data_IF_262083005567
#
_entry.id   IF_262083005567
#
_cell.length_a   1.000
_cell.length_b   1.000
_cell.length_c   1.000
_cell.angle_alpha   90.00
_cell.angle_beta   90.00
_cell.angle_gamma   90.00
#
_symmetry.space_group_name_H-M   'P 1'
#
loop_
_entity.id
_entity.type
_entity.pdbx_description
1 polymer ?
#
# COMPACT_ATOMS: atom_id res chain seq x y z
N UNK A 1 39.12 52.93 53.35
CA UNK A 1 39.80 52.14 54.62
C UNK A 1 39.29 51.23 55.52
N UNK A 2 40.47 50.47 56.27
CA UNK A 2 40.25 49.12 56.36
C UNK A 2 38.99 48.99 57.09
N UNK A 3 38.43 47.23 57.34
CA UNK A 3 38.47 46.78 58.28
C UNK A 3 37.87 45.05 57.62
N UNK A 4 38.94 43.97 57.94
CA UNK A 4 38.99 42.86 57.83
C UNK A 4 38.55 42.04 59.10
N UNK A 5 37.75 40.81 58.69
CA UNK A 5 37.57 39.68 59.49
C UNK A 5 36.51 38.91 59.65
N UNK A 6 36.28 37.83 59.89
CA UNK A 6 35.75 36.88 60.83
C UNK A 6 36.01 35.56 60.33
N UNK A 7 36.82 35.05 60.78
CA UNK A 7 37.11 33.48 60.85
C UNK A 7 36.33 32.57 61.52
N UNK A 8 35.95 30.81 61.13
CA UNK A 8 35.90 29.93 62.16
C UNK A 8 35.65 28.65 61.22
N UNK A 9 36.51 28.08 60.88
CA UNK A 9 36.34 26.60 61.05
C UNK A 9 35.08 25.55 61.54
N UNK A 10 35.47 24.16 60.44
CA UNK A 10 35.04 22.89 61.17
C UNK A 10 33.89 22.06 60.52
N UNK A 11 33.53 21.11 60.24
CA UNK A 11 34.59 19.66 60.22
C UNK A 11 33.74 18.79 59.46
N UNK A 12 34.66 18.24 58.96
CA UNK A 12 34.34 16.53 58.39
C UNK A 12 33.47 15.93 59.07
N UNK A 13 32.28 14.99 58.03
CA UNK A 13 31.60 13.92 59.16
C UNK A 13 30.56 13.66 57.53
N UNK A 14 30.88 12.61 56.59
CA UNK A 14 30.47 11.73 56.31
C UNK A 14 29.15 11.20 56.29
N UNK A 15 28.60 10.79 54.79
CA UNK A 15 27.83 9.54 54.25
C UNK A 15 28.16 9.48 53.10
N UNK A 16 28.88 8.77 52.32
CA UNK A 16 28.16 7.39 52.19
C UNK A 16 27.20 6.83 50.89
N UNK A 17 28.43 6.60 49.55
CA UNK A 17 27.27 5.78 48.69
C UNK A 17 26.15 6.02 47.92
N UNK A 18 26.10 6.18 47.00
CA UNK A 18 25.24 5.84 46.17
C UNK A 18 25.43 6.39 44.72
N UNK A 19 26.07 5.07 44.40
CA UNK A 19 26.69 4.28 43.49
C UNK A 19 26.30 3.71 42.71
N UNK A 20 25.60 3.30 41.25
CA UNK A 20 24.78 2.70 40.59
C UNK A 20 23.43 2.53 40.89
N UNK A 21 22.61 3.37 40.06
CA UNK A 21 21.53 3.06 39.40
C UNK A 21 20.66 3.67 38.03
N UNK A 22 22.13 4.11 37.09
CA UNK A 22 20.89 4.88 36.49
C UNK A 22 21.56 3.71 35.46
N UNK A 23 20.80 3.06 35.06
CA UNK A 23 20.22 1.30 33.97
C UNK A 23 19.87 2.67 32.99
N UNK A 24 20.51 2.56 31.63
CA UNK A 24 20.25 3.48 30.38
C UNK A 24 18.90 2.41 30.36
N UNK A 25 17.98 2.97 30.30
CA UNK A 25 16.59 2.85 29.30
C UNK A 25 17.16 3.25 27.64
N UNK A 26 17.83 3.11 27.07
CA UNK A 26 17.68 3.10 25.87
C UNK A 26 16.25 2.89 25.02
N UNK A 27 15.85 3.73 24.62
CA UNK A 27 14.63 3.53 23.72
C UNK A 27 15.24 2.69 22.52
N UNK A 28 14.13 1.57 22.81
CA UNK A 28 13.99 0.34 21.80
C UNK A 28 13.79 0.71 20.52
N UNK A 29 14.46 0.95 19.24
CA UNK A 29 14.22 1.67 18.34
C UNK A 29 13.55 0.43 17.87
N UNK A 30 11.86 0.11 17.46
CA UNK A 30 11.30 -0.67 16.78
C UNK A 30 11.90 -0.83 15.27
N UNK A 31 12.60 -1.22 14.98
CA UNK A 31 12.35 -1.89 13.81
C UNK A 31 11.23 -2.23 12.84
N UNK A 32 10.40 -0.79 12.45
CA UNK A 32 9.53 -1.52 11.96
C UNK A 32 10.04 -2.57 10.58
N UNK A 33 9.26 -3.48 10.42
CA UNK A 33 9.63 -4.56 9.84
C UNK A 33 9.78 -4.07 8.31
N UNK A 34 10.96 -3.78 7.54
CA UNK A 34 11.18 -3.46 6.44
C UNK A 34 10.28 -4.90 5.24
N UNK A 35 9.24 -4.48 4.95
CA UNK A 35 8.25 -5.25 4.57
C UNK A 35 9.20 -5.06 2.88
N UNK A 36 9.51 -6.42 2.40
CA UNK A 36 10.60 -6.59 1.39
C UNK A 36 9.49 -5.68 0.08
N UNK A 37 10.16 -4.91 -0.46
CA UNK A 37 8.93 -3.98 -1.81
C UNK A 37 8.36 -4.91 -2.85
N UNK A 38 7.05 -4.47 -2.85
CA UNK A 38 6.32 -5.55 -3.92
C UNK A 38 7.37 -5.80 -5.19
N UNK A 39 7.61 -7.07 -5.47
CA UNK A 39 7.99 -7.24 -6.28
C UNK A 39 7.78 -7.10 -7.76
N UNK A 40 6.21 -6.86 -8.02
CA UNK A 40 5.28 -5.82 -8.97
C UNK A 40 4.60 -5.19 -8.55
N UNK A 41 4.13 -4.21 -9.71
CA UNK A 41 3.20 -3.58 -9.28
C UNK A 41 2.08 -2.88 -10.50
N UNK A 42 1.02 -2.71 -10.55
CA UNK A 42 -0.17 -2.20 -11.68
C UNK A 42 0.24 -0.64 -11.59
N UNK A 43 0.52 0.13 -12.59
CA UNK A 43 0.47 1.30 -12.85
C UNK A 43 -0.97 2.35 -12.99
N UNK A 44 -1.26 3.06 -12.24
CA UNK A 44 -2.47 3.64 -13.14
C UNK A 44 -1.57 5.02 -14.11
N UNK A 45 -2.33 3.84 -15.89
CA UNK A 45 -1.95 5.00 -16.52
C UNK A 45 -2.70 6.19 -17.30
N UNK A 46 -4.07 5.95 -16.75
CA UNK A 46 -4.91 6.65 -17.35
C UNK A 46 -6.05 7.03 -16.39
N UNK A 47 -6.23 8.36 -16.16
CA UNK A 47 -7.60 8.82 -14.79
C UNK A 47 -8.21 10.26 -15.77
N UNK A 48 -9.91 9.71 -15.34
CA UNK A 48 -10.33 11.12 -15.75
C UNK A 48 -11.97 10.87 -15.08
N UNK A 49 -12.11 11.83 -14.70
CA UNK A 49 -13.47 12.09 -14.09
C UNK A 49 -12.77 12.37 -12.52
N UNK A 50 -13.84 11.34 -11.57
CA UNK A 50 -13.49 11.03 -10.06
C UNK A 50 -13.22 9.90 -9.91
N UNK A 51 -11.83 9.25 -9.71
CA UNK A 51 -11.43 8.16 -9.10
C UNK A 51 -10.27 8.27 -8.37
N UNK A 52 -11.26 7.14 -6.80
CA UNK A 52 -10.38 6.90 -5.76
C UNK A 52 -9.52 5.66 -5.37
N UNK A 53 -8.52 5.80 -4.11
CA UNK A 53 -7.71 4.48 -4.48
C UNK A 53 -7.54 4.65 -3.06
N UNK A 54 -7.88 3.17 -2.33
CA UNK A 54 -7.71 2.88 -1.02
C UNK A 54 -6.65 1.75 -0.71
N UNK A 55 -5.08 2.27 -0.08
CA UNK A 55 -4.10 1.52 -0.19
C UNK A 55 -4.45 0.56 0.79
N UNK A 56 -3.48 -0.56 0.49
CA UNK A 56 -3.78 -2.22 1.11
C UNK A 56 -4.98 -2.56 1.50
N UNK A 57 -6.23 -1.85 1.08
CA UNK A 57 -7.59 -2.52 1.57
C UNK A 57 -8.06 -1.70 2.92
N UNK A 58 -6.85 -1.11 3.26
CA UNK A 58 -7.14 -0.52 5.16
C UNK A 58 -6.90 1.07 4.74
N UNK A 59 -7.35 1.59 5.51
CA UNK A 59 -7.38 3.11 5.63
C UNK A 59 -8.41 3.93 4.56
N UNK A 60 -7.60 5.67 4.94
CA UNK A 60 -8.66 6.28 3.92
C UNK A 60 -9.08 6.09 2.22
N UNK A 61 -9.67 6.24 1.78
CA UNK A 61 -9.83 6.71 0.27
C UNK A 61 -9.35 8.11 -0.14
N UNK A 62 -8.62 8.15 -1.38
CA UNK A 62 -7.80 9.21 -1.79
C UNK A 62 -8.01 9.12 -3.30
N UNK A 63 -7.57 10.61 -3.66
CA UNK A 63 -7.62 10.63 -5.03
C UNK A 63 -6.60 9.54 -5.72
N UNK A 64 -6.98 8.85 -6.60
CA UNK A 64 -5.70 8.28 -7.26
C UNK A 64 -5.50 9.25 -8.72
N UNK A 65 -4.19 8.84 -8.73
CA UNK A 65 -3.15 9.91 -9.16
C UNK A 65 -2.48 9.11 -10.68
N UNK A 66 -2.60 9.48 -11.93
CA UNK A 66 -1.27 9.13 -12.78
C UNK A 66 -0.48 8.82 -12.33
N UNK A 67 0.10 7.62 -12.58
CA UNK A 67 1.31 6.71 -12.59
C UNK A 67 1.62 6.34 -10.96
N UNK A 68 0.55 6.45 -9.89
CA UNK A 68 0.43 5.94 -8.75
C UNK A 68 0.76 4.15 -9.40
N UNK A 69 1.66 3.69 -8.33
CA UNK A 69 1.60 2.33 -7.99
C UNK A 69 0.55 1.80 -7.64
N UNK A 70 -0.26 0.79 -7.75
CA UNK A 70 -1.19 0.26 -7.37
C UNK A 70 -0.59 -1.71 -6.81
N UNK A 71 -0.64 -1.76 -5.69
CA UNK A 71 -0.20 -3.49 -4.95
C UNK A 71 -0.97 -4.06 -4.83
N UNK A 72 -1.02 -5.35 -3.91
CA UNK A 72 -2.07 -6.15 -3.39
C UNK A 72 -2.50 -5.31 -2.46
N UNK A 73 -3.59 -5.71 -2.27
CA UNK A 73 -4.65 -5.44 -1.62
C UNK A 73 -5.56 -4.31 -1.77
N UNK A 74 -4.59 -3.36 -2.62
CA UNK A 74 -5.16 -1.83 -2.71
C UNK A 74 -6.81 -1.99 -3.68
N UNK A 75 -7.58 -1.23 -2.92
CA UNK A 75 -8.87 -0.84 -3.91
C UNK A 75 -8.76 0.33 -4.62
N UNK A 76 -9.67 0.24 -6.00
CA UNK A 76 -9.74 1.48 -6.70
C UNK A 76 -11.23 1.56 -6.79
N UNK A 77 -11.64 2.83 -6.78
CA UNK A 77 -13.25 2.69 -7.09
C UNK A 77 -13.46 3.87 -8.60
N UNK A 78 -14.12 4.01 -9.51
CA UNK A 78 -14.31 4.66 -10.58
C UNK A 78 -15.62 4.94 -10.36
N UNK A 79 -16.01 6.13 -10.20
CA UNK A 79 -17.05 6.90 -10.04
C UNK A 79 -17.86 7.09 -11.22
N UNK A 80 -19.60 7.42 -11.41
CA UNK A 80 -20.00 7.72 -12.07
C UNK A 80 -19.23 8.75 -13.06
N UNK A 81 -19.85 8.49 -14.57
CA UNK A 81 -19.21 9.44 -15.48
C UNK A 81 -17.69 9.49 -15.20
N UNK A 82 -16.69 8.42 -14.57
CA UNK A 82 -15.28 8.57 -14.64
C UNK A 82 -14.70 7.18 -15.56
N UNK A 83 -13.29 7.38 -15.45
CA UNK A 83 -12.88 6.42 -16.09
C UNK A 83 -11.51 5.97 -15.35
N UNK A 84 -11.00 5.10 -15.19
CA UNK A 84 -9.47 4.72 -15.24
C UNK A 84 -8.80 3.63 -15.89
N UNK A 85 -7.93 3.47 -16.22
CA UNK A 85 -6.48 2.44 -16.81
C UNK A 85 -5.51 2.11 -16.05
N UNK A 86 -5.64 1.08 -15.73
CA UNK A 86 -3.93 0.21 -15.08
C UNK A 86 -3.35 -0.89 -15.84
N UNK A 87 -2.05 -1.05 -15.90
CA UNK A 87 -1.02 -1.76 -16.85
C UNK A 87 -0.55 -2.04 -16.10
N UNK A 88 -0.07 -4.02 -16.03
CA UNK A 88 0.68 -4.18 -15.30
C UNK A 88 1.37 -5.58 -16.50
N UNK A 89 2.76 -5.48 -16.54
CA UNK A 89 3.20 -6.63 -17.55
C UNK A 89 2.14 -6.68 -19.08
N UNK A 90 1.92 -7.54 -19.49
CA UNK A 90 1.63 -7.91 -20.41
C UNK A 90 -0.09 -7.53 -20.74
N UNK A 91 -0.85 -6.67 -19.24
CA UNK A 91 -2.53 -6.96 -19.34
C UNK A 91 -2.61 -5.35 -18.83
N UNK A 92 -3.35 -4.89 -19.78
CA UNK A 92 -4.08 -3.33 -19.26
C UNK A 92 -5.70 -3.37 -19.13
N UNK A 93 -6.09 -2.55 -18.16
CA UNK A 93 -7.14 -3.02 -17.19
C UNK A 93 -7.95 -1.64 -17.51
N UNK A 94 -9.03 -1.78 -18.05
CA UNK A 94 -9.83 -0.34 -18.72
C UNK A 94 -10.79 -0.77 -17.70
N UNK A 95 -11.47 0.59 -16.88
CA UNK A 95 -11.86 0.37 -16.08
C UNK A 95 -13.24 1.43 -16.34
N UNK A 96 -14.37 0.91 -16.01
CA UNK A 96 -16.09 1.61 -16.14
C UNK A 96 -16.12 2.29 -15.47
N UNK A 97 -16.84 3.48 -15.26
CA UNK A 97 -17.94 4.09 -14.29
C UNK A 97 -18.34 3.12 -13.13
N UNK A 98 -18.72 3.35 -12.26
CA UNK A 98 -19.26 2.44 -11.22
C UNK A 98 -18.72 1.80 -11.27
N UNK A 99 -17.76 1.12 -10.19
CA UNK A 99 -16.90 0.14 -10.79
C UNK A 99 -15.83 0.45 -9.56
N UNK A 100 -15.48 -0.90 -8.47
CA UNK A 100 -15.05 -1.45 -7.69
C UNK A 100 -13.98 -2.45 -8.09
N UNK A 101 -12.60 -2.10 -8.19
CA UNK A 101 -11.72 -3.46 -8.57
C UNK A 101 -10.66 -3.51 -7.04
N UNK A 102 -10.09 -4.68 -6.87
CA UNK A 102 -8.88 -4.63 -6.20
C UNK A 102 -7.70 -5.30 -6.73
N UNK A 103 -6.58 -6.12 -6.39
CA UNK A 103 -5.59 -6.64 -7.03
C UNK A 103 -5.48 -7.40 -5.23
N UNK A 104 -5.72 -9.00 -5.61
CA UNK A 104 -6.00 -10.26 -4.96
C UNK A 104 -4.48 -10.97 -4.81
N UNK A 105 -3.84 -10.92 -5.98
CA UNK A 105 -2.15 -11.12 -6.03
C UNK A 105 -1.90 -10.64 -7.48
N UNK A 106 -0.45 -10.30 -7.15
CA UNK A 106 0.13 -9.41 -8.11
C UNK A 106 1.60 -9.56 -8.23
N UNK A 107 1.91 -10.73 -8.84
CA UNK A 107 3.89 -11.01 -8.67
C UNK A 107 3.77 -10.90 -10.32
N UNK A 108 5.42 -11.49 -10.33
CA UNK A 108 6.08 -11.83 -11.72
C UNK A 108 5.09 -12.82 -13.01
N UNK A 109 4.14 -13.85 -12.52
CA UNK A 109 3.45 -14.39 -13.28
C UNK A 109 2.01 -14.51 -12.98
N UNK A 110 1.85 -14.25 -11.47
CA UNK A 110 0.29 -14.01 -11.28
C UNK A 110 -0.64 -12.81 -11.23
N UNK A 111 -1.23 -11.88 -12.30
CA UNK A 111 -2.05 -11.22 -11.83
C UNK A 111 -3.74 -11.47 -11.62
N UNK A 112 -3.84 -11.75 -10.60
CA UNK A 112 -5.81 -11.73 -10.19
C UNK A 112 -6.20 -10.26 -9.66
N UNK A 113 -7.11 -9.88 -10.11
CA UNK A 113 -7.94 -9.09 -9.38
C UNK A 113 -9.61 -10.00 -9.21
N UNK A 114 -10.09 -8.60 -8.58
CA UNK A 114 -11.53 -9.08 -7.79
C UNK A 114 -11.95 -7.36 -8.63
N UNK A 115 -13.39 -7.95 -9.39
CA UNK A 115 -14.60 -6.99 -9.31
C UNK A 115 -15.63 -7.53 -8.84
N UNK A 116 -15.80 -6.45 -7.83
CA UNK A 116 -17.01 -6.46 -7.32
C UNK A 116 -18.38 -6.31 -7.29
N UNK A 117 -18.15 -4.98 -8.65
CA UNK A 117 -19.33 -4.50 -9.48
C UNK A 117 -18.80 -3.96 -10.19
N UNK A 118 -19.42 -3.45 -11.07
CA UNK A 118 -19.37 -2.30 -12.42
C UNK A 118 -18.73 -3.02 -13.74
N UNK A 119 -18.29 -2.47 -14.27
CA UNK A 119 -17.53 -2.99 -16.12
C UNK A 119 -15.96 -3.34 -16.01
N UNK A 120 -15.54 -4.16 -16.52
CA UNK A 120 -14.08 -4.19 -16.81
C UNK A 120 -14.03 -4.79 -17.73
N UNK A 121 -12.93 -3.85 -18.95
CA UNK A 121 -12.26 -4.45 -20.12
C UNK A 121 -11.13 -4.77 -19.61
N UNK A 122 -10.85 -5.63 -20.78
CA UNK A 122 -8.78 -6.31 -20.47
C UNK A 122 -8.17 -6.71 -21.89
N UNK A 123 -7.17 -6.48 -21.80
CA UNK A 123 -6.51 -6.76 -22.73
C UNK A 123 -5.30 -7.80 -22.38
N UNK A 124 -5.24 -8.77 -22.56
CA UNK A 124 -3.50 -10.24 -22.19
C UNK A 124 -2.92 -9.88 -23.59
N UNK A 125 -2.08 -9.26 -23.72
CA UNK A 125 -1.11 -9.06 -25.25
C UNK A 125 -0.05 -10.52 -25.48
N UNK A 126 0.02 -11.29 -24.11
CA UNK A 126 0.86 -12.24 -24.31
C UNK A 126 0.72 -12.93 -23.44
N UNK A 127 0.49 -13.99 -23.28
CA UNK A 127 0.02 -15.04 -22.23
C UNK A 127 1.40 -16.22 -22.36
N UNK A 128 2.10 -16.03 -21.52
CA UNK A 128 3.84 -16.96 -20.79
C UNK A 128 3.35 -18.33 -20.50
N UNK A 129 3.96 -18.58 -20.25
CA UNK A 129 4.11 -20.17 -19.46
C UNK A 129 4.44 -19.65 -18.36
N UNK A 130 3.65 -20.37 -17.64
CA UNK A 130 3.50 -19.95 -15.91
C UNK A 130 2.63 -18.44 -15.71
N UNK A 131 2.20 -17.85 -16.99
CA UNK A 131 1.48 -16.83 -16.41
C UNK A 131 0.25 -17.11 -16.50
N UNK A 132 -0.61 -16.33 -15.08
CA UNK A 132 -2.05 -16.22 -14.89
C UNK A 132 -2.71 -15.41 -14.46
N UNK A 133 -3.74 -14.94 -15.52
CA UNK A 133 -4.22 -13.48 -15.23
C UNK A 133 -5.87 -14.18 -15.23
N UNK A 134 -6.36 -13.95 -14.12
CA UNK A 134 -7.83 -14.29 -13.43
C UNK A 134 -8.63 -12.74 -13.05
N UNK A 135 -9.54 -13.11 -12.91
CA UNK A 135 -10.37 -12.26 -12.75
C UNK A 135 -11.87 -13.06 -11.71
N UNK A 136 -11.43 -12.39 -10.56
CA UNK A 136 -12.64 -12.82 -9.13
C UNK A 136 -13.67 -11.79 -9.40
N UNK A 137 -15.45 -12.27 -9.75
CA UNK A 137 -16.47 -11.64 -9.68
C UNK A 137 -17.36 -12.49 -8.80
N UNK A 138 -18.76 -12.06 -8.22
CA UNK A 138 -19.33 -12.60 -6.87
C UNK A 138 -19.86 -14.34 -7.64
N UNK A 139 -19.93 -14.65 -8.72
CA UNK A 139 -20.50 -15.92 -9.17
C UNK A 139 -19.44 -16.48 -10.00
N UNK A 140 -18.37 -16.12 -10.25
CA UNK A 140 -17.48 -16.51 -11.15
C UNK A 140 -15.96 -16.40 -10.97
N UNK A 141 -14.99 -17.13 -11.23
CA UNK A 141 -13.76 -16.81 -11.22
C UNK A 141 -13.64 -16.95 -13.21
N UNK A 142 -13.36 -15.99 -13.50
CA UNK A 142 -12.62 -15.87 -15.07
C UNK A 142 -11.18 -16.06 -15.19
N UNK A 143 -10.22 -17.24 -15.85
CA UNK A 143 -9.30 -17.05 -15.86
C UNK A 143 -8.53 -17.43 -17.39
N UNK A 144 -8.13 -16.52 -18.04
CA UNK A 144 -7.27 -16.51 -19.20
C UNK A 144 -6.76 -17.36 -19.41
N UNK A 145 -7.36 -18.35 -20.76
CA UNK A 145 -6.33 -19.28 -21.48
C UNK A 145 -5.35 -18.77 -22.65
N UNK A 146 -5.69 -17.79 -22.93
CA UNK A 146 -5.04 -17.70 -24.58
C UNK A 146 -5.44 -16.02 -24.34
N UNK A 147 -4.28 -15.25 -25.24
CA UNK A 147 -3.90 -13.90 -25.18
C UNK A 147 -5.08 -13.22 -25.79
N UNK A 148 -5.68 -12.38 -25.60
CA UNK A 148 -7.08 -11.88 -26.04
C UNK A 148 -7.45 -10.60 -25.41
N UNK A 149 -8.74 -9.69 -25.89
CA UNK A 149 -9.79 -9.03 -25.07
C UNK A 149 -10.64 -9.43 -25.06
N UNK A 150 -11.50 -8.77 -23.29
CA UNK A 150 -12.44 -9.53 -22.43
C UNK A 150 -13.12 -8.25 -21.80
N UNK A 151 -14.25 -8.92 -21.68
CA UNK A 151 -14.98 -8.02 -20.95
C UNK A 151 -16.05 -8.30 -20.16
N UNK A 152 -15.74 -7.73 -18.84
CA UNK A 152 -16.81 -8.75 -17.55
C UNK A 152 -17.36 -7.81 -17.01
N UNK A 153 -19.15 -7.64 -17.35
CA UNK A 153 -19.92 -6.96 -16.31
C UNK A 153 -20.20 -8.20 -15.23
N UNK A 154 -20.44 -6.77 -13.73
CA UNK A 154 -21.01 -7.11 -12.52
C UNK A 154 -21.73 -6.33 -11.95
N UNK A 155 -23.62 -6.98 -11.92
CA UNK A 155 -24.29 -5.68 -11.46
C UNK A 155 -24.26 -6.05 -10.10
N UNK A 156 -24.95 -5.32 -9.50
CA UNK A 156 -25.73 -5.65 -8.36
C UNK A 156 -26.69 -6.63 -7.87
#
# INVERSE_FOLDING_TARGET
MKTTTFTSRNKFGLLLCVAGLLMFAAPQARADEEKDPPTRVARISYVDGSVSLQPGGQGDWGSAARNRPMTIGDKIWVDKDSRAELQTGQAAFHIGSMTALSFLNLNEGITQVRLAEGSLNFRVRELRQGDVYEVDAPNLAFTVRQAGAFRIDVNE
#
